data_IF_897993004303
#
_entry.id   IF_897993004303
#
_cell.length_a   1.000
_cell.length_b   1.000
_cell.length_c   1.000
_cell.angle_alpha   90.00
_cell.angle_beta   90.00
_cell.angle_gamma   90.00
#
_symmetry.space_group_name_H-M   'P 1'
#
loop_
_entity.id
_entity.type
_entity.pdbx_description
1 polymer ?
#
# COMPACT_ATOMS: atom_id res chain seq x y z
N UNK A 1 -2.60 -13.79 -8.46
CA UNK A 1 -1.96 -13.02 -7.86
C UNK A 1 -0.69 -12.24 -8.27
N UNK A 2 -0.81 -10.94 -8.14
CA UNK A 2 0.00 -9.83 -9.24
C UNK A 2 1.40 -9.75 -8.16
N UNK A 3 2.37 -8.80 -9.00
CA UNK A 3 3.79 -8.67 -8.46
C UNK A 3 3.40 -7.11 -9.03
N UNK A 4 3.51 -6.35 -7.96
CA UNK A 4 3.61 -4.83 -7.99
C UNK A 4 4.89 -4.14 -7.09
N UNK A 5 4.71 -2.83 -7.51
CA UNK A 5 5.65 -2.19 -6.66
C UNK A 5 4.66 -1.42 -5.16
N UNK A 6 5.01 -1.21 -4.19
CA UNK A 6 4.84 -0.48 -3.22
C UNK A 6 4.00 0.90 -3.27
N UNK A 7 4.47 1.26 -4.55
CA UNK A 7 4.03 2.97 -5.06
C UNK A 7 2.78 2.48 -5.67
N UNK A 8 2.63 1.64 -6.46
CA UNK A 8 1.71 1.12 -7.11
C UNK A 8 0.66 0.90 -6.52
N UNK A 9 1.02 -0.25 -4.80
CA UNK A 9 -0.09 -0.32 -3.79
C UNK A 9 -0.77 1.35 -3.81
N UNK A 10 0.22 1.99 -3.08
CA UNK A 10 -0.28 3.28 -2.68
C UNK A 10 -1.22 4.23 -3.26
N UNK A 11 -0.69 4.15 -4.82
CA UNK A 11 -1.30 5.22 -6.14
C UNK A 11 -2.78 4.51 -5.97
N UNK A 12 -2.96 2.60 -6.46
CA UNK A 12 -3.96 2.24 -6.37
C UNK A 12 -5.13 2.48 -5.30
N UNK A 13 -4.46 2.72 -3.85
CA UNK A 13 -5.31 3.12 -2.70
C UNK A 13 -5.71 4.45 -2.62
N UNK A 14 -5.37 5.61 -2.91
CA UNK A 14 -5.68 6.65 -3.38
C UNK A 14 -6.62 6.98 -4.47
N UNK A 15 -6.56 5.91 -5.09
CA UNK A 15 -7.23 6.44 -6.75
C UNK A 15 -8.58 5.70 -5.86
N UNK A 16 -8.73 4.46 -5.65
CA UNK A 16 -10.03 4.17 -5.01
C UNK A 16 -10.67 4.22 -3.63
N UNK A 17 -9.82 4.53 -2.93
CA UNK A 17 -10.49 4.83 -1.61
C UNK A 17 -9.91 6.12 -0.93
N UNK A 18 -10.60 7.31 -1.58
CA UNK A 18 -10.06 8.57 -0.96
C UNK A 18 -10.24 8.80 0.05
N UNK A 19 -9.23 9.34 0.75
CA UNK A 19 -9.34 9.91 2.24
C UNK A 19 -8.59 8.36 3.45
N UNK A 20 -8.24 7.55 2.56
CA UNK A 20 -8.00 6.42 3.11
C UNK A 20 -6.28 6.96 4.19
N UNK A 21 -5.98 7.47 4.06
CA UNK A 21 -4.72 8.24 4.80
C UNK A 21 -5.00 8.85 5.61
N UNK A 22 -6.41 9.35 6.21
CA UNK A 22 -6.40 10.34 6.80
C UNK A 22 -6.19 10.31 8.58
N UNK A 23 -6.68 9.56 8.68
CA UNK A 23 -6.38 8.54 10.61
C UNK A 23 -5.54 7.58 10.74
N UNK A 24 -4.50 7.99 10.38
CA UNK A 24 -3.06 6.80 10.47
C UNK A 24 -2.73 6.85 11.71
N UNK A 25 -3.11 7.47 12.92
CA UNK A 25 -2.74 7.46 14.31
C UNK A 25 -3.71 6.61 14.81
N UNK A 26 -5.05 6.06 14.00
CA UNK A 26 -5.96 5.23 14.73
C UNK A 26 -5.65 3.82 14.45
N UNK A 27 -5.63 2.61 15.44
CA UNK A 27 -5.65 1.67 14.94
C UNK A 27 -6.24 0.93 14.73
N UNK A 28 -5.96 0.12 13.57
CA UNK A 28 -7.25 -0.59 12.60
C UNK A 28 -7.70 0.14 11.61
N UNK A 29 -7.42 1.28 11.37
CA UNK A 29 -7.23 2.12 10.33
C UNK A 29 -6.74 1.54 9.05
N UNK A 30 -7.40 1.94 7.94
CA UNK A 30 -6.96 1.61 6.69
C UNK A 30 -5.46 2.00 6.15
N UNK A 31 -5.10 2.88 6.68
CA UNK A 31 -3.51 3.27 6.51
C UNK A 31 -2.71 2.60 7.08
N UNK A 32 -3.03 2.14 8.65
CA UNK A 32 -2.12 1.44 9.55
C UNK A 32 -2.01 0.08 9.07
N UNK A 33 -3.46 -0.74 7.90
CA UNK A 33 -3.43 -1.98 7.25
C UNK A 33 -2.48 -1.96 6.19
N UNK A 34 -2.63 -0.73 5.14
CA UNK A 34 -1.71 -0.70 4.00
C UNK A 34 -0.29 -0.70 4.34
N UNK A 35 -0.29 -0.12 5.16
CA UNK A 35 1.11 0.26 6.09
C UNK A 35 1.98 -0.72 6.33
N UNK A 36 1.14 -1.70 7.33
CA UNK A 36 2.02 -2.96 7.51
C UNK A 36 1.94 -4.37 6.60
N UNK A 37 0.78 -4.22 5.23
CA UNK A 37 0.86 -5.35 4.02
C UNK A 37 1.80 -4.69 3.62
N UNK A 38 2.49 -3.50 3.30
CA UNK A 38 3.52 -2.75 2.63
C UNK A 38 4.96 -3.15 3.44
N UNK A 39 4.71 -2.98 4.85
CA UNK A 39 6.32 -3.14 5.55
C UNK A 39 6.25 -4.81 5.32
N UNK A 40 5.13 -5.59 5.79
CA UNK A 40 5.72 -7.28 6.06
C UNK A 40 6.02 -8.09 4.70
N UNK A 41 5.33 -7.50 3.70
CA UNK A 41 5.11 -8.49 2.36
C UNK A 41 6.08 -8.08 1.23
N UNK A 42 6.50 -6.73 1.47
CA UNK A 42 7.98 -6.36 0.13
C UNK A 42 9.03 -7.09 0.59
N UNK A 43 9.32 -7.83 -0.78
CA UNK A 43 11.45 -7.87 -0.96
C UNK A 43 12.16 -7.10 -0.83
N UNK A 44 12.83 -7.42 -1.26
CA UNK A 44 14.51 -6.52 -0.60
C UNK A 44 14.70 -5.65 -2.19
N UNK A 45 13.26 -5.40 -2.95
CA UNK A 45 13.61 -4.93 -4.29
C UNK A 45 12.10 -3.74 -4.25
N UNK A 46 11.56 -3.81 -2.70
CA UNK A 46 10.30 -3.16 -3.20
C UNK A 46 9.14 -3.87 -3.67
N UNK A 47 9.18 -4.63 -3.87
CA UNK A 47 7.93 -5.73 -4.73
C UNK A 47 7.29 -6.00 -3.96
N UNK A 48 6.04 -6.67 -3.65
CA UNK A 48 5.35 -7.24 -3.30
C UNK A 48 4.23 -8.20 -4.22
N UNK A 49 3.83 -9.19 -3.86
CA UNK A 49 3.22 -10.41 -4.92
C UNK A 49 1.50 -10.21 -3.94
N UNK A 50 1.12 -9.27 -4.32
CA UNK A 50 -0.25 -9.11 -4.19
C UNK A 50 -1.18 -10.45 -4.05
N UNK A 51 -1.93 -10.29 -3.05
CA UNK A 51 -3.46 -11.11 -3.50
C UNK A 51 -4.44 -10.95 -2.87
N UNK A 52 -5.93 -11.59 -3.13
CA UNK A 52 -7.27 -10.50 -2.37
C UNK A 52 -7.38 -11.02 -0.88
N UNK A 53 -6.63 -12.01 -0.82
CA UNK A 53 -6.97 -12.70 1.02
C UNK A 53 -6.28 -11.34 1.48
N UNK A 54 -4.81 -10.87 1.25
CA UNK A 54 -4.43 -9.62 1.63
C UNK A 54 -5.23 -8.43 1.91
N UNK A 55 -6.03 -7.75 1.32
CA UNK A 55 -7.00 -6.99 1.21
C UNK A 55 -8.38 -7.21 1.38
N UNK A 56 -8.21 -8.22 2.87
CA UNK A 56 -9.97 -8.45 3.57
C UNK A 56 -9.97 -7.53 4.98
N UNK A 57 -8.95 -6.36 4.66
CA UNK A 57 -9.52 -5.23 5.72
C UNK A 57 -10.21 -4.43 4.95
N UNK A 58 -10.32 -4.02 4.16
CA UNK A 58 -11.52 -3.17 3.20
C UNK A 58 -12.63 -4.17 2.65
N UNK A 59 -13.36 -3.51 2.27
CA UNK A 59 -14.68 -4.24 1.39
C UNK A 59 -14.19 -4.97 0.10
N UNK A 60 -14.87 -5.99 -0.36
CA UNK A 60 -15.04 -6.77 -1.42
C UNK A 60 -14.88 -6.26 -2.80
N UNK A 61 -15.60 -5.23 -2.73
CA UNK A 61 -15.71 -4.27 -4.02
C UNK A 61 -14.24 -3.39 -4.00
N UNK A 62 -13.88 -2.76 -3.10
CA UNK A 62 -12.70 -2.39 -3.05
C UNK A 62 -11.25 -2.67 -3.46
N UNK A 63 -11.81 -4.07 -2.91
CA UNK A 63 -10.42 -4.68 -3.08
C UNK A 63 -10.53 -5.51 -4.49
N UNK A 64 -11.38 -5.71 -4.97
CA UNK A 64 -11.74 -5.47 -6.85
C UNK A 64 -10.77 -4.26 -7.45
N UNK A 65 -11.33 -3.43 -6.98
CA UNK A 65 -10.92 -1.99 -7.75
C UNK A 65 -9.93 -1.83 -7.74
N UNK A 66 -9.20 -2.09 -6.51
CA UNK A 66 -7.71 -2.22 -6.12
C UNK A 66 -6.84 -3.02 -6.81
N UNK A 67 -7.32 -4.26 -6.85
CA UNK A 67 -6.35 -5.72 -7.65
C UNK A 67 -6.47 -5.10 -9.27
N UNK A 68 -8.03 -4.27 -9.75
CA UNK A 68 -7.98 -3.95 -11.16
C UNK A 68 -7.24 -2.99 -11.54
N UNK A 69 -6.88 -1.81 -10.53
CA UNK A 69 -6.52 -0.72 -10.67
C UNK A 69 -4.71 -1.22 -10.88
N UNK A 70 -4.08 -1.92 -10.30
CA UNK A 70 -2.85 -2.14 -10.24
C UNK A 70 -2.67 -3.08 -11.58
N UNK A 71 -3.29 -3.97 -11.88
CA UNK A 71 -3.03 -4.83 -13.57
C UNK A 71 -3.19 -4.36 -14.30
N UNK A 72 -4.03 -3.19 -14.34
CA UNK A 72 -4.05 -2.15 -15.34
C UNK A 72 -3.00 -1.23 -15.54
N UNK A 73 -1.73 -1.35 -14.63
CA UNK A 73 -0.57 0.33 -14.36
C UNK A 73 -0.06 -0.99 -14.43
N UNK A 74 0.00 -2.63 -13.96
CA UNK A 74 1.75 -2.95 -13.51
C UNK A 74 3.33 -2.71 -14.83
N UNK A 75 2.40 -2.49 -16.04
CA UNK A 75 3.05 -2.32 -17.16
C UNK A 75 4.58 -0.95 -17.02
N UNK A 76 4.04 -0.06 -15.67
CA UNK A 76 4.75 1.40 -15.59
C UNK A 76 5.90 1.08 -14.28
N UNK A 77 5.44 0.08 -13.49
CA UNK A 77 6.04 -0.20 -12.24
C UNK A 77 7.30 -0.11 -11.91
N UNK A 78 7.92 1.04 -11.64
CA UNK A 78 9.63 1.17 -11.10
C UNK A 78 9.50 0.65 -9.64
N UNK A 79 10.02 -0.46 -8.83
CA UNK A 79 9.40 -0.16 -8.04
C UNK A 79 10.29 0.65 -6.89
N UNK A 80 11.08 1.72 -7.42
CA UNK A 80 11.64 2.98 -7.05
C UNK A 80 11.05 3.80 -6.74
N UNK A 81 9.93 4.19 -7.80
CA UNK A 81 8.96 5.90 -8.06
C UNK A 81 8.68 5.96 -6.33
N UNK A 82 8.49 5.73 -5.40
CA UNK A 82 8.03 6.48 -4.39
C UNK A 82 9.56 6.83 -3.16
N UNK A 83 10.01 7.78 -3.00
CA UNK A 83 10.10 8.24 -2.12
C UNK A 83 9.09 8.33 -0.99
N UNK A 84 8.95 7.23 -0.03
CA UNK A 84 8.79 7.60 1.27
C UNK A 84 9.14 8.37 1.97
N UNK A 85 9.28 9.77 1.97
CA UNK A 85 10.25 10.24 2.89
C UNK A 85 9.13 9.75 4.42
N UNK A 86 9.78 9.02 4.84
CA UNK A 86 9.72 9.06 6.20
C UNK A 86 10.74 9.63 7.04
N UNK A 87 9.78 10.77 7.22
CA UNK A 87 10.13 11.85 8.17
C UNK A 87 9.85 10.86 9.84
N UNK A 88 11.11 10.58 9.71
CA UNK A 88 11.27 10.36 11.27
C UNK A 88 11.50 11.44 11.98
N UNK A 89 10.06 11.33 13.09
CA UNK A 89 10.70 12.48 13.90
C UNK A 89 11.26 11.88 15.37
N UNK A 90 12.33 12.15 14.96
CA UNK A 90 13.86 11.70 15.75
C UNK A 90 13.50 11.95 17.28
N UNK A 91 12.38 11.90 17.73
CA UNK A 91 11.98 12.36 19.34
C UNK A 91 12.30 10.99 19.46
N UNK A 92 13.23 10.94 20.38
CA UNK A 92 13.68 10.08 21.54
C UNK A 92 14.38 9.16 21.90
N UNK A 93 15.78 9.76 22.67
CA UNK A 93 16.42 9.03 23.73
C UNK A 93 17.26 7.95 22.91
N UNK A 94 18.49 7.66 23.28
CA UNK A 94 19.83 7.01 23.35
C UNK A 94 20.93 7.65 23.81
#
# INVERSE_FOLDING_TARGET
MIKCSVGLIIDAFSNVIPDWDLNYEEAGSVYQAVWNLCKNYRDEQGWITLNKKMLNFISEEESSKILNYIKNNSDNDNPLSFEIELLFNSNGIG
#
